data_IF_492001223498
#
_entry.id   IF_492001223498
#
_cell.length_a   1.000
_cell.length_b   1.000
_cell.length_c   1.000
_cell.angle_alpha   90.00
_cell.angle_beta   90.00
_cell.angle_gamma   90.00
#
_symmetry.space_group_name_H-M   'P 1'
#
loop_
_entity.id
_entity.type
_entity.pdbx_description
1 polymer ?
#
# COMPACT_ATOMS: atom_id res chain seq x y z
N UNK A 1 11.82 -30.53 -0.14
CA UNK A 1 10.62 -29.47 0.77
C UNK A 1 9.74 -29.19 -0.15
N UNK A 2 8.35 -29.00 0.46
CA UNK A 2 7.25 -28.43 -0.95
C UNK A 2 7.71 -27.13 -0.84
N UNK A 3 7.55 -26.37 -2.41
CA UNK A 3 8.22 -24.96 -2.48
C UNK A 3 6.77 -24.24 -2.06
N UNK A 4 6.76 -23.51 -1.45
CA UNK A 4 5.99 -22.84 -0.56
C UNK A 4 5.68 -21.32 -1.01
N UNK A 5 5.89 -21.60 -2.77
CA UNK A 5 5.75 -20.81 -3.48
C UNK A 5 4.37 -19.60 -3.21
N UNK A 6 4.34 -18.86 -2.35
CA UNK A 6 3.50 -17.60 -2.27
C UNK A 6 3.76 -16.52 -3.56
N UNK A 7 2.38 -16.63 -4.18
CA UNK A 7 2.71 -15.20 -5.61
C UNK A 7 1.30 -14.80 -4.76
N UNK A 8 1.88 -13.63 -5.59
CA UNK A 8 1.17 -11.92 -5.29
C UNK A 8 0.78 -11.20 -6.70
N UNK A 9 -0.29 -10.21 -6.94
CA UNK A 9 0.01 -9.83 -7.89
C UNK A 9 -0.07 -8.53 -7.59
N UNK A 10 0.92 -7.64 -8.10
CA UNK A 10 0.89 -6.15 -8.13
C UNK A 10 0.67 -5.61 -9.38
N UNK A 11 -0.22 -4.53 -8.92
CA UNK A 11 -0.31 -3.63 -10.10
C UNK A 11 -0.44 -1.88 -9.81
N UNK A 12 0.08 -1.29 -11.29
CA UNK A 12 0.52 0.31 -10.57
C UNK A 12 -1.35 1.04 -11.22
N UNK A 13 -1.23 1.72 -10.60
CA UNK A 13 -2.48 3.02 -10.32
C UNK A 13 -2.07 3.91 -11.32
N UNK A 14 -2.28 3.86 -12.73
CA UNK A 14 -2.18 5.28 -12.76
C UNK A 14 -2.35 6.92 -12.71
N UNK A 15 -1.67 7.85 -12.65
CA UNK A 15 -2.38 9.10 -12.26
C UNK A 15 -3.33 9.17 -11.51
N UNK A 16 -2.75 9.43 -10.33
CA UNK A 16 -4.04 10.19 -9.07
C UNK A 16 -3.80 11.47 -9.21
N UNK A 17 -2.97 12.20 -10.22
CA UNK A 17 -2.48 13.70 -9.88
C UNK A 17 -4.02 13.91 -11.03
N UNK A 18 -3.86 15.64 -10.58
CA UNK A 18 -5.53 16.27 -10.44
C UNK A 18 -5.77 16.29 -11.85
N UNK A 19 -7.53 15.75 -11.97
CA UNK A 19 -8.44 15.25 -13.05
C UNK A 19 -8.57 13.95 -13.14
N UNK A 20 -8.04 12.88 -12.76
CA UNK A 20 -8.27 11.73 -12.77
C UNK A 20 -9.75 11.52 -12.21
N UNK A 21 -10.40 11.99 -11.16
CA UNK A 21 -11.78 11.89 -10.40
C UNK A 21 -12.33 12.35 -11.12
N UNK A 22 -11.99 13.41 -12.50
CA UNK A 22 -12.91 14.32 -13.73
C UNK A 22 -13.53 13.55 -14.40
N UNK A 23 -13.49 12.18 -14.64
CA UNK A 23 -13.89 11.76 -16.09
C UNK A 23 -13.19 11.40 -16.89
N UNK A 24 -11.73 11.91 -17.12
CA UNK A 24 -11.50 11.45 -18.50
C UNK A 24 -9.89 10.90 -18.34
N UNK A 25 -10.22 9.61 -18.56
CA UNK A 25 -8.98 8.55 -18.53
C UNK A 25 -9.00 7.39 -18.36
N UNK A 26 -9.50 7.33 -16.53
CA UNK A 26 -9.54 5.90 -15.69
C UNK A 26 -10.68 5.45 -15.41
N UNK A 27 -11.52 5.03 -16.58
CA UNK A 27 -13.01 3.95 -16.63
C UNK A 27 -13.46 3.40 -14.54
N UNK A 28 -14.52 3.69 -14.89
CA UNK A 28 -15.21 2.89 -13.73
C UNK A 28 -14.74 1.35 -12.99
N UNK A 29 -14.35 0.89 -14.20
CA UNK A 29 -13.87 -0.62 -14.26
C UNK A 29 -11.97 -0.57 -13.63
N UNK A 30 -11.53 0.38 -13.99
CA UNK A 30 -9.73 0.72 -13.24
C UNK A 30 -9.94 0.43 -12.02
N UNK A 31 -10.93 1.36 -10.82
CA UNK A 31 -11.40 1.64 -9.68
C UNK A 31 -11.94 0.64 -9.50
N UNK A 32 -12.68 -0.09 -9.91
CA UNK A 32 -12.87 -1.01 -9.29
C UNK A 32 -12.34 -2.30 -8.75
N UNK A 33 -11.09 -2.73 -9.68
CA UNK A 33 -9.96 -3.14 -9.73
C UNK A 33 -9.19 -2.83 -8.48
N UNK A 34 -8.55 -1.12 -8.73
CA UNK A 34 -7.84 -0.83 -7.28
C UNK A 34 -9.02 -1.03 -6.33
N UNK A 35 -9.81 -0.91 -5.98
CA UNK A 35 -10.37 -1.14 -5.01
C UNK A 35 -10.48 -2.77 -4.52
N UNK A 36 -10.14 -3.87 -5.47
CA UNK A 36 -9.81 -5.38 -4.86
C UNK A 36 -8.25 -5.31 -4.29
N UNK A 37 -7.10 -4.66 -3.96
CA UNK A 37 -5.83 -4.28 -3.86
C UNK A 37 -6.73 -4.70 -2.53
N UNK A 38 -5.28 -5.63 -1.40
CA UNK A 38 -5.97 -5.49 -0.27
C UNK A 38 -4.20 -4.47 1.08
N UNK A 39 -3.51 -4.07 0.13
CA UNK A 39 -2.38 -3.53 0.32
C UNK A 39 -2.39 -2.54 -0.72
N UNK A 40 -1.75 -1.40 -0.11
CA UNK A 40 -1.31 0.32 -1.02
C UNK A 40 0.69 -0.03 -0.66
N UNK A 41 1.23 0.40 -2.03
CA UNK A 41 2.75 0.85 -1.76
C UNK A 41 2.97 2.08 -1.77
N UNK A 42 3.01 2.99 -1.55
CA UNK A 42 3.44 4.62 -1.83
C UNK A 42 4.81 4.69 -2.27
N UNK A 43 4.99 4.69 -3.27
CA UNK A 43 6.98 4.64 -3.72
C UNK A 43 6.75 6.39 -3.62
N UNK A 44 7.74 6.60 -3.08
CA UNK A 44 8.29 8.02 -3.00
C UNK A 44 9.79 8.53 -3.38
N UNK A 45 10.14 9.72 -4.13
CA UNK A 45 11.07 9.78 -4.88
C UNK A 45 12.03 10.24 -3.81
N UNK A 46 13.19 9.32 -3.19
CA UNK A 46 14.11 10.24 -2.17
C UNK A 46 15.12 11.12 -2.48
N UNK A 47 15.29 11.89 -3.75
CA UNK A 47 15.69 12.78 -4.90
C UNK A 47 14.87 14.30 -4.52
N UNK A 48 13.66 14.06 -3.84
CA UNK A 48 12.79 14.94 -4.10
C UNK A 48 13.29 15.72 -3.11
N UNK A 49 13.45 17.18 -2.86
CA UNK A 49 13.26 18.27 -1.60
C UNK A 49 12.61 18.53 -0.70
N UNK A 50 10.94 17.75 -1.41
CA UNK A 50 9.52 17.88 -0.42
C UNK A 50 9.22 16.43 -0.23
N UNK A 51 9.99 15.43 -0.22
CA UNK A 51 9.24 13.89 0.08
C UNK A 51 8.36 13.93 1.21
N UNK A 52 8.28 14.16 2.26
CA UNK A 52 7.46 14.48 3.07
C UNK A 52 6.25 14.70 2.91
N UNK A 53 6.01 16.21 2.11
CA UNK A 53 5.04 16.68 1.46
C UNK A 53 4.58 15.78 0.45
N UNK A 54 5.42 15.24 -0.32
CA UNK A 54 4.63 14.58 -1.59
C UNK A 54 4.08 13.03 -0.69
N UNK A 55 4.26 12.59 0.05
CA UNK A 55 3.47 11.59 1.07
C UNK A 55 2.40 11.81 1.14
N UNK A 56 2.24 13.73 1.55
CA UNK A 56 0.77 14.32 2.38
C UNK A 56 -0.10 14.58 0.95
N UNK A 57 0.71 14.54 -0.22
CA UNK A 57 -0.23 14.66 -1.53
C UNK A 57 -0.84 13.48 -2.00
N UNK A 58 0.40 12.71 -1.89
CA UNK A 58 -0.73 11.65 -2.36
C UNK A 58 -1.59 10.64 -1.11
N UNK A 59 -1.35 11.09 0.20
CA UNK A 59 -2.86 10.59 1.14
C UNK A 59 -3.91 11.75 0.75
N UNK A 60 -3.79 12.98 0.55
CA UNK A 60 -4.81 13.32 0.23
C UNK A 60 -5.91 12.56 -1.11
N UNK A 61 -4.66 12.43 -2.24
CA UNK A 61 -5.06 12.15 -3.41
C UNK A 61 -5.94 10.47 -3.72
N UNK A 62 -5.20 9.79 -2.76
CA UNK A 62 -5.90 8.29 -1.91
C UNK A 62 -7.41 8.84 -1.17
N UNK A 63 -7.21 9.94 -1.18
CA UNK A 63 -8.61 9.93 0.17
C UNK A 63 -9.74 10.40 -0.23
N UNK A 64 -9.61 10.75 -1.98
CA UNK A 64 -10.47 11.06 -2.61
C UNK A 64 -11.72 9.59 -3.36
N UNK A 65 -10.62 8.56 -2.92
CA UNK A 65 -11.04 6.93 -3.48
C UNK A 65 -11.54 6.68 -2.34
N UNK A 66 -12.95 6.29 -1.69
CA UNK A 66 -13.69 6.00 -1.29
C UNK A 66 -13.21 4.37 -0.61
N UNK A 67 -12.67 3.49 -1.70
CA UNK A 67 -12.29 2.53 -1.39
C UNK A 67 -11.03 2.55 -1.12
N UNK A 68 -10.22 3.23 -1.41
CA UNK A 68 -8.53 2.88 -1.29
C UNK A 68 -7.93 3.83 0.08
N UNK A 69 -8.72 4.58 0.94
CA UNK A 69 -8.25 5.75 1.92
C UNK A 69 -8.19 4.66 2.96
N UNK A 70 -8.80 3.28 3.29
CA UNK A 70 -8.74 2.88 4.51
C UNK A 70 -7.61 2.09 4.21
N UNK A 71 -7.06 1.24 3.66
CA UNK A 71 -6.19 -0.07 2.83
C UNK A 71 -5.15 0.25 3.98
N UNK A 72 -4.88 -0.42 3.83
CA UNK A 72 -3.43 -0.86 4.90
C UNK A 72 -2.14 -0.42 3.73
N UNK A 73 -1.34 0.41 4.47
CA UNK A 73 -0.10 1.18 3.40
C UNK A 73 1.33 0.58 3.97
N UNK A 74 2.26 0.63 3.13
CA UNK A 74 3.91 0.70 3.23
C UNK A 74 4.27 1.85 2.29
N UNK A 75 5.47 2.32 3.49
CA UNK A 75 5.96 3.23 2.56
C UNK A 75 7.22 3.32 1.63
N UNK A 76 7.61 3.15 0.30
CA UNK A 76 9.10 2.63 0.08
C UNK A 76 9.56 4.66 -0.15
N UNK A 77 10.38 5.00 0.15
CA UNK A 77 11.61 6.09 -0.29
C UNK A 77 12.44 5.73 -1.05
N UNK A 78 12.66 5.75 -2.39
CA UNK A 78 13.24 4.99 -3.79
C UNK A 78 14.39 6.19 -4.18
N UNK A 79 15.43 5.35 -4.80
CA UNK A 79 16.53 6.08 -5.16
C UNK A 79 17.57 6.22 -3.84
N UNK A 80 17.75 5.50 -2.81
CA UNK A 80 18.56 5.57 -2.08
C UNK A 80 19.96 5.33 -2.48
N UNK A 81 20.32 4.96 -3.38
CA UNK A 81 21.66 5.05 -4.57
C UNK A 81 22.40 6.40 -4.75
N UNK A 82 21.53 7.35 -4.69
CA UNK A 82 21.87 8.72 -5.16
C UNK A 82 22.48 9.17 -3.97
N UNK A 83 23.85 9.66 -3.92
CA UNK A 83 24.54 10.47 -2.68
C UNK A 83 23.75 11.42 -2.19
N UNK A 84 23.26 12.55 -3.08
CA UNK A 84 22.15 13.46 -2.33
C UNK A 84 21.12 13.27 -1.78
N UNK A 85 20.41 11.95 -1.96
CA UNK A 85 19.78 11.20 -0.98
C UNK A 85 20.13 10.50 0.20
N UNK A 86 21.26 9.51 0.36
CA UNK A 86 22.01 9.45 1.15
C UNK A 86 22.55 10.52 2.30
N UNK A 87 22.86 11.70 2.00
CA UNK A 87 23.18 12.46 2.49
C UNK A 87 21.99 13.32 3.29
N UNK A 88 20.80 13.12 2.93
CA UNK A 88 19.58 13.79 3.58
C UNK A 88 18.50 12.42 4.17
N UNK A 89 19.28 11.57 4.00
CA UNK A 89 18.61 10.02 4.24
C UNK A 89 18.44 10.06 6.36
N UNK A 90 19.45 10.83 7.16
CA UNK A 90 19.05 10.37 8.35
C UNK A 90 17.74 11.31 8.77
N UNK A 91 17.62 12.91 7.85
CA UNK A 91 16.32 13.63 8.21
C UNK A 91 14.89 12.86 8.31
N UNK A 92 15.66 12.88 7.13
CA UNK A 92 14.33 11.35 6.40
C UNK A 92 13.69 11.02 7.36
N UNK A 93 14.53 9.86 7.70
CA UNK A 93 14.33 8.64 8.74
C UNK A 93 13.44 9.24 10.04
N UNK A 94 14.06 10.00 10.30
CA UNK A 94 13.56 10.86 11.42
C UNK A 94 11.66 11.50 11.40
N UNK A 95 11.55 12.08 10.05
CA UNK A 95 10.36 12.90 9.67
C UNK A 95 9.64 11.17 9.70
N UNK A 96 10.14 10.40 8.85
CA UNK A 96 9.16 9.16 9.48
C UNK A 96 8.65 8.63 10.18
N UNK A 97 10.07 8.30 10.71
CA UNK A 97 9.61 7.27 11.85
C UNK A 97 8.51 7.85 13.08
N UNK A 98 8.13 9.00 12.88
CA UNK A 98 6.24 9.18 13.24
C UNK A 98 5.42 9.32 12.36
N UNK A 99 5.23 8.23 11.86
CA UNK A 99 4.33 8.06 10.80
C UNK A 99 4.38 6.29 11.09
N UNK A 100 3.36 5.57 11.93
CA UNK A 100 2.77 4.59 12.68
C UNK A 100 2.68 3.61 11.20
N UNK A 101 3.25 3.61 10.38
CA UNK A 101 3.10 3.29 9.15
C UNK A 101 4.75 2.35 8.79
N UNK A 102 4.67 1.10 8.13
CA UNK A 102 6.22 0.52 7.26
C UNK A 102 6.58 1.08 6.47
N UNK A 103 8.38 1.82 6.95
CA UNK A 103 8.45 2.57 5.82
C UNK A 103 10.15 1.91 5.36
N UNK A 104 9.90 1.49 4.32
CA UNK A 104 11.33 1.31 3.89
C UNK A 104 12.01 2.15 3.35
N UNK A 105 13.31 2.11 2.90
CA UNK A 105 14.45 2.98 2.08
C UNK A 105 14.95 2.10 1.35
N UNK A 106 14.46 2.38 -0.14
CA UNK A 106 15.13 1.41 -1.31
C UNK A 106 15.61 1.92 -1.90
N UNK A 107 16.32 0.92 -3.16
CA UNK A 107 17.22 1.78 -4.49
C UNK A 107 16.56 0.69 -5.42
N UNK A 108 15.49 0.45 -6.15
CA UNK A 108 15.12 0.10 -7.29
C UNK A 108 15.86 -0.26 -8.44
N UNK A 109 17.11 0.55 -8.72
CA UNK A 109 18.15 0.52 -9.75
C UNK A 109 19.23 -0.65 -9.15
N UNK A 110 19.56 -0.83 -7.85
CA UNK A 110 20.30 -1.37 -7.47
C UNK A 110 20.01 -2.70 -6.85
N UNK A 111 18.68 -2.72 -6.70
CA UNK A 111 17.51 -3.96 -5.70
C UNK A 111 17.78 -3.47 -3.99
N UNK A 112 18.58 -2.66 -3.60
CA UNK A 112 19.01 -2.76 -2.27
C UNK A 112 17.45 -2.82 -1.48
N UNK A 113 16.99 -3.54 -0.57
CA UNK A 113 15.99 -3.19 0.28
C UNK A 113 14.87 -4.27 -0.49
N UNK A 114 14.78 -3.79 -1.44
CA UNK A 114 13.57 -4.38 -2.49
C UNK A 114 12.99 -5.94 -1.85
N UNK A 115 13.67 -6.82 -2.19
CA UNK A 115 13.50 -8.02 -1.32
C UNK A 115 12.73 -7.96 0.02
N UNK A 116 13.32 -7.17 1.29
CA UNK A 116 12.43 -6.85 2.42
C UNK A 116 11.50 -6.15 2.19
N UNK A 117 11.04 -5.34 0.81
CA UNK A 117 9.90 -4.59 0.88
C UNK A 117 8.92 -5.10 0.42
N UNK A 118 9.37 -6.57 -0.52
CA UNK A 118 8.59 -7.42 -1.34
C UNK A 118 7.56 -8.31 0.26
N UNK A 119 8.96 -9.19 0.94
CA UNK A 119 8.38 -9.83 2.14
C UNK A 119 7.44 -9.31 2.78
N UNK A 120 7.67 -7.58 3.44
CA UNK A 120 6.68 -7.17 4.04
C UNK A 120 5.33 -7.02 3.57
N UNK A 121 5.20 -6.68 2.05
CA UNK A 121 4.02 -7.28 1.72
C UNK A 121 3.22 -7.91 1.41
N UNK A 122 3.99 -9.07 1.07
CA UNK A 122 3.33 -10.33 1.05
C UNK A 122 2.52 -10.66 2.97
N UNK A 123 3.94 -10.28 3.80
CA UNK A 123 2.57 -10.76 4.95
C UNK A 123 1.83 -9.96 5.26
N UNK A 124 1.63 -8.52 5.13
CA UNK A 124 0.61 -7.55 4.94
C UNK A 124 -0.73 -7.95 4.27
N UNK A 125 -0.81 -8.80 2.75
CA UNK A 125 -1.58 -9.01 2.37
C UNK A 125 -2.25 -10.55 2.72
N UNK A 126 -1.70 -11.50 3.29
CA UNK A 126 -1.67 -12.66 3.87
C UNK A 126 -2.60 -12.06 5.39
N UNK A 127 -1.87 -11.16 6.37
CA UNK A 127 -2.79 -11.01 6.99
C UNK A 127 -4.30 -9.99 6.89
N UNK A 128 -4.05 -9.52 5.66
CA UNK A 128 -5.40 -8.74 5.18
C UNK A 128 -6.57 -9.20 4.64
N UNK A 129 -5.77 -10.72 3.91
CA UNK A 129 -6.95 -11.96 3.98
C UNK A 129 -7.51 -12.77 4.64
N UNK A 130 -6.46 -13.21 5.75
CA UNK A 130 -7.25 -13.93 7.32
C UNK A 130 -8.22 -13.06 7.99
N UNK A 131 -8.18 -11.43 7.82
CA UNK A 131 -8.38 -11.05 8.34
C UNK A 131 -10.21 -10.49 7.67
N UNK A 132 -10.45 -10.59 5.92
CA UNK A 132 -11.36 -10.71 5.67
C UNK A 132 -12.40 -11.94 5.63
N UNK A 133 -11.68 -12.93 5.82
CA UNK A 133 -12.45 -14.65 5.91
C UNK A 133 -12.85 -14.61 7.18
N UNK A 134 -12.41 -14.30 8.52
CA UNK A 134 -12.66 -14.39 9.55
C UNK A 134 -13.90 -13.31 9.69
N UNK A 135 -14.16 -12.02 9.55
CA UNK A 135 -15.12 -10.96 9.03
C UNK A 135 -16.41 -11.79 8.10
N UNK A 136 -15.98 -12.38 7.32
CA UNK A 136 -17.39 -13.51 6.81
C UNK A 136 -17.88 -14.76 7.61
N UNK A 137 -16.93 -15.47 7.87
CA UNK A 137 -17.40 -16.44 8.66
C UNK A 137 -17.86 -16.02 9.92
N UNK A 138 -17.45 -14.68 10.68
CA UNK A 138 -18.65 -14.11 12.23
C UNK A 138 -19.68 -13.90 11.56
N UNK A 139 -19.92 -13.34 10.67
CA UNK A 139 -21.12 -13.12 9.67
C UNK A 139 -22.32 -13.91 9.10
N UNK A 140 -21.47 -15.49 9.34
CA UNK A 140 -22.46 -16.44 8.79
C UNK A 140 -22.73 -17.73 10.39
N UNK A 141 -22.93 -16.74 11.25
CA UNK A 141 -23.46 -17.38 12.49
C UNK A 141 -24.98 -17.89 12.31
N UNK A 142 -25.24 -19.10 12.05
CA UNK A 142 -26.53 -19.52 11.82
C UNK A 142 -27.56 -19.50 12.74
N UNK A 143 -28.28 -18.16 12.71
CA UNK A 143 -29.76 -18.40 13.59
C UNK A 143 -29.92 -19.94 13.79
N UNK A 144 -30.12 -20.55 14.82
CA UNK A 144 -31.13 -21.92 15.10
C UNK A 144 -32.21 -21.23 15.82
N UNK A 145 -33.75 -20.89 15.24
CA UNK A 145 -34.77 -20.80 16.08
C UNK A 145 -35.36 -22.06 16.78
N UNK A 146 -35.24 -21.81 18.25
CA UNK A 146 -36.17 -23.13 19.22
C UNK A 146 -37.22 -23.42 18.78
N UNK A 147 -37.62 -24.48 18.47
CA UNK A 147 -39.03 -24.92 17.85
C UNK A 147 -40.56 -24.09 19.32
N UNK A 148 -41.37 -23.53 19.47
CA UNK A 148 -41.73 -23.38 20.26
C UNK A 148 -42.63 -24.53 20.56
N UNK A 149 -42.71 -25.06 21.91
CA UNK A 149 -43.84 -25.92 22.66
C UNK A 149 -45.28 -25.55 22.62
#
# INVERSE_FOLDING_TARGET
>A
MPDDRRDFIVAEIPGLVEGAHLGKGLGNEFLRHAERTKLLVYLLDGSSPTVIDDLSTLDKEIALYKGLSHKPKIVAVNKIDLPEVQARLPEVKQCFAKLGVPVFYISAVSGQAVLELVKKAMEMVDQASQDEEIISQAQITVFRPKPRK
#
